data_IF_092799247174
#
_entry.id   IF_092799247174
#
_cell.length_a   1.000
_cell.length_b   1.000
_cell.length_c   1.000
_cell.angle_alpha   90.00
_cell.angle_beta   90.00
_cell.angle_gamma   90.00
#
_symmetry.space_group_name_H-M   'P 1'
#
loop_
_entity.id
_entity.type
_entity.pdbx_description
1 polymer ?
#
# COMPACT_ATOMS: atom_id res chain seq x y z
N UNK A 1 14.78 11.11 -5.80
CA UNK A 1 15.65 9.69 -4.98
C UNK A 1 15.26 10.39 -3.45
N UNK A 2 14.53 9.54 -2.21
CA UNK A 2 14.73 10.02 -0.98
C UNK A 2 15.88 9.97 -0.64
N UNK A 3 15.70 10.97 0.55
CA UNK A 3 16.88 11.01 1.86
C UNK A 3 16.09 10.97 3.44
N UNK A 4 17.25 11.30 4.25
CA UNK A 4 16.62 10.83 5.48
C UNK A 4 15.76 10.58 5.82
N UNK A 5 16.10 8.71 5.62
CA UNK A 5 15.03 7.82 5.83
C UNK A 5 15.37 7.77 7.49
N UNK A 6 13.55 7.72 7.77
CA UNK A 6 13.28 7.44 9.51
C UNK A 6 12.09 6.38 9.87
N UNK A 7 12.94 5.23 10.52
CA UNK A 7 12.13 4.33 10.83
C UNK A 7 11.50 4.36 12.06
N UNK A 8 10.01 4.04 12.35
CA UNK A 8 9.41 4.33 13.15
C UNK A 8 8.40 2.70 13.78
N UNK A 9 9.39 1.96 13.97
CA UNK A 9 8.34 0.68 14.59
C UNK A 9 7.74 0.11 15.54
N UNK A 10 7.60 1.31 16.17
CA UNK A 10 6.29 1.40 17.21
C UNK A 10 5.43 2.46 16.96
N UNK A 11 4.80 2.91 16.35
CA UNK A 11 4.02 3.79 15.65
C UNK A 11 2.15 2.57 15.07
N UNK A 12 1.74 2.92 15.80
CA UNK A 12 0.31 2.24 15.56
C UNK A 12 -0.48 3.16 14.37
N UNK A 13 -1.25 2.94 13.80
CA UNK A 13 -2.38 3.09 12.17
C UNK A 13 -2.27 4.84 12.58
N UNK A 14 -3.00 4.51 13.86
CA UNK A 14 -3.35 6.02 13.75
C UNK A 14 -2.48 7.07 14.33
N UNK A 15 -1.69 6.66 15.31
CA UNK A 15 -0.39 7.57 14.72
C UNK A 15 0.59 7.95 13.60
N UNK A 16 0.61 7.15 12.88
CA UNK A 16 0.97 6.50 11.48
C UNK A 16 -0.29 7.93 10.87
N UNK A 17 -1.07 7.52 10.62
CA UNK A 17 -2.31 9.09 9.94
C UNK A 17 -1.90 10.37 10.90
N UNK A 18 -1.64 10.24 11.97
CA UNK A 18 -1.59 11.41 12.57
C UNK A 18 -0.23 12.74 12.20
N UNK A 19 0.79 11.80 11.28
CA UNK A 19 1.93 12.78 11.06
C UNK A 19 1.72 13.87 10.03
N UNK A 20 2.88 14.87 9.73
CA UNK A 20 2.11 15.45 9.08
C UNK A 20 2.58 15.26 7.71
N UNK A 21 3.70 14.16 7.76
CA UNK A 21 3.98 14.24 6.25
C UNK A 21 2.87 13.47 5.49
N UNK A 22 3.70 13.66 4.22
CA UNK A 22 2.59 13.27 3.00
C UNK A 22 2.70 11.72 2.65
N UNK A 23 1.57 11.20 2.55
CA UNK A 23 1.29 9.52 2.45
C UNK A 23 0.82 9.57 1.00
N UNK A 24 0.75 8.69 0.40
CA UNK A 24 0.33 8.21 -0.80
C UNK A 24 -1.43 8.41 -0.91
N UNK A 25 -2.03 8.16 0.30
CA UNK A 25 -3.63 8.46 0.34
C UNK A 25 -3.51 10.28 0.04
N UNK A 26 -2.79 11.12 0.41
CA UNK A 26 -2.75 12.31 0.29
C UNK A 26 -2.57 12.78 -1.08
N UNK A 27 -1.56 12.32 -1.88
CA UNK A 27 -1.22 12.18 -3.34
C UNK A 27 -2.54 11.21 -3.92
N UNK A 28 -3.08 10.89 -3.62
CA UNK A 28 -4.62 10.40 -4.17
C UNK A 28 -5.31 11.47 -4.24
N UNK A 29 -5.68 12.11 -2.86
CA UNK A 29 -6.31 13.26 -2.61
C UNK A 29 -5.77 14.31 -3.52
N UNK A 30 -5.44 14.74 -3.47
CA UNK A 30 -4.19 15.44 -4.40
C UNK A 30 -5.10 15.73 -6.13
N UNK A 31 -4.33 14.65 -6.44
CA UNK A 31 -4.86 14.10 -7.98
C UNK A 31 -6.27 13.92 -8.13
N UNK A 32 -7.40 13.90 -7.20
CA UNK A 32 -8.93 14.25 -7.44
C UNK A 32 -9.08 15.40 -7.12
N UNK A 33 -8.27 15.85 -6.79
CA UNK A 33 -8.97 17.67 -6.59
C UNK A 33 -8.12 18.56 -7.75
N UNK A 34 -7.30 17.73 -8.51
CA UNK A 34 -6.29 18.39 -9.63
C UNK A 34 -7.34 18.23 -10.78
N UNK A 35 -7.98 17.30 -10.89
CA UNK A 35 -9.04 16.42 -11.53
C UNK A 35 -10.51 17.03 -11.92
N UNK A 36 -10.93 17.67 -11.09
CA UNK A 36 -12.31 17.93 -10.17
C UNK A 36 -13.00 17.28 -9.75
N UNK A 37 -12.37 15.89 -9.31
CA UNK A 37 -13.20 14.68 -9.00
C UNK A 37 -13.06 14.59 -7.66
N UNK A 38 -14.36 14.53 -7.05
CA UNK A 38 -14.76 14.24 -5.61
C UNK A 38 -13.95 12.59 -4.84
N UNK A 39 -13.17 12.87 -4.78
CA UNK A 39 -12.45 11.59 -3.85
C UNK A 39 -13.20 11.38 -2.82
N UNK A 40 -14.34 10.37 -3.18
CA UNK A 40 -15.47 10.04 -1.94
C UNK A 40 -15.10 8.58 -1.76
N UNK A 41 -14.21 8.13 -0.64
CA UNK A 41 -14.03 6.75 -0.70
C UNK A 41 -14.88 6.17 -0.01
N UNK A 42 -15.42 4.75 -0.70
CA UNK A 42 -17.08 4.34 0.18
C UNK A 42 -16.20 3.62 1.67
N UNK A 43 -16.70 4.40 2.96
CA UNK A 43 -16.06 4.29 3.86
C UNK A 43 -16.34 2.23 4.42
N UNK A 44 -17.38 1.94 4.03
CA UNK A 44 -17.36 0.48 4.05
C UNK A 44 -16.74 -0.27 3.11
N UNK A 45 -16.37 0.13 2.21
CA UNK A 45 -15.35 -0.71 1.40
C UNK A 45 -13.95 -0.74 2.37
N UNK A 46 -13.16 1.03 2.74
CA UNK A 46 -12.15 1.17 3.93
C UNK A 46 -12.34 0.77 4.66
N UNK A 47 -13.14 0.28 5.65
CA UNK A 47 -13.32 -0.35 6.99
C UNK A 47 -13.24 -2.22 6.46
N UNK A 48 -14.28 -2.61 5.76
CA UNK A 48 -13.69 -3.94 5.49
C UNK A 48 -12.38 -3.88 4.78
N UNK A 49 -11.61 -3.26 3.99
CA UNK A 49 -10.24 -3.27 3.55
C UNK A 49 -8.80 -3.31 5.22
N UNK A 50 -9.84 -2.29 6.14
CA UNK A 50 -8.62 -2.16 7.53
C UNK A 50 -9.15 -3.62 8.24
N UNK A 51 -10.11 -4.05 8.27
CA UNK A 51 -10.57 -5.26 8.86
C UNK A 51 -9.52 -6.82 8.44
N UNK A 52 -9.84 -6.78 6.82
CA UNK A 52 -9.27 -7.87 6.94
C UNK A 52 -7.65 -7.69 6.52
N UNK A 53 -6.91 -6.31 6.39
CA UNK A 53 -5.37 -6.23 6.67
C UNK A 53 -5.10 -6.35 8.12
N UNK A 54 -5.68 -6.27 9.28
CA UNK A 54 -5.33 -6.15 10.73
C UNK A 54 -5.61 -8.24 10.70
N UNK A 55 -6.64 -8.78 10.19
CA UNK A 55 -6.97 -9.95 11.11
C UNK A 55 -5.59 -10.85 9.68
N UNK A 56 -4.79 -10.47 8.78
CA UNK A 56 -4.12 -11.04 7.50
C UNK A 56 -2.66 -10.32 8.56
N UNK A 57 -2.55 -9.49 9.04
CA UNK A 57 -1.09 -8.97 9.34
C UNK A 57 -0.55 -8.64 10.78
N UNK A 58 -1.88 -8.09 11.45
CA UNK A 58 -1.61 -8.58 12.76
C UNK A 58 -2.91 -9.04 13.66
N UNK A 59 -3.03 -10.39 13.63
CA UNK A 59 -4.02 -11.42 13.98
C UNK A 59 -4.60 -11.11 15.16
N UNK A 60 -2.63 -10.56 16.17
CA UNK A 60 -3.35 -10.44 17.56
C UNK A 60 -4.14 -9.37 17.79
N UNK A 61 -3.97 -8.42 16.94
CA UNK A 61 -4.58 -7.49 17.26
C UNK A 61 -6.30 -7.44 16.30
N UNK A 62 -6.64 -8.39 15.82
CA UNK A 62 -7.89 -8.99 14.89
C UNK A 62 -9.16 -9.37 16.34
N UNK A 63 -10.30 -8.54 16.24
CA UNK A 63 -11.62 -8.94 16.63
C UNK A 63 -12.48 -8.16 16.05
N UNK A 64 -13.92 -9.26 15.94
CA UNK A 64 -14.93 -8.37 15.45
C UNK A 64 -15.23 -7.32 16.39
N UNK A 65 -16.09 -6.25 15.89
CA UNK A 65 -16.36 -4.92 16.46
C UNK A 65 -17.80 -4.99 15.95
N UNK A 66 -18.48 -3.90 16.80
CA UNK A 66 -19.69 -3.46 16.47
C UNK A 66 -20.17 -2.85 15.17
N UNK A 67 -18.83 -2.36 14.31
CA UNK A 67 -18.75 -1.69 13.41
C UNK A 67 -19.80 -2.82 12.24
N UNK A 68 -20.59 -2.52 10.86
CA UNK A 68 -21.26 -3.25 10.57
C UNK A 68 -19.94 -3.68 9.02
N UNK A 69 -19.67 -4.81 9.30
CA UNK A 69 -18.85 -6.12 8.16
C UNK A 69 -19.25 -7.07 7.79
N UNK A 70 -19.06 -7.85 6.84
CA UNK A 70 -18.84 -8.95 6.86
C UNK A 70 -17.47 -10.10 7.19
N UNK A 71 -17.90 -10.42 8.30
CA UNK A 71 -17.14 -10.78 9.35
C UNK A 71 -16.41 -12.47 8.26
N UNK A 72 -17.84 -13.23 8.45
CA UNK A 72 -17.67 -14.32 7.41
C UNK A 72 -16.77 -14.33 6.44
N UNK A 73 -16.70 -13.63 5.32
CA UNK A 73 -16.14 -12.86 4.36
C UNK A 73 -14.56 -12.66 4.98
N UNK A 74 -14.88 -11.64 5.75
CA UNK A 74 -12.74 -11.83 5.98
C UNK A 74 -12.15 -12.90 6.32
N UNK A 75 -12.71 -13.44 6.94
CA UNK A 75 -12.44 -14.78 7.81
C UNK A 75 -11.80 -16.09 6.79
N UNK A 76 -13.24 -15.98 5.58
CA UNK A 76 -12.45 -16.62 4.64
C UNK A 76 -11.53 -16.32 3.42
N UNK A 77 -11.41 -15.09 3.57
CA UNK A 77 -10.67 -14.65 2.96
C UNK A 77 -9.01 -14.71 3.41
N UNK A 78 -8.87 -14.41 4.59
CA UNK A 78 -7.69 -14.75 5.74
C UNK A 78 -7.57 -16.05 5.05
N UNK A 79 -8.38 -17.09 5.49
CA UNK A 79 -8.15 -18.61 5.54
C UNK A 79 -7.57 -18.73 4.10
N UNK A 80 -8.05 -18.22 3.35
CA UNK A 80 -7.84 -18.40 1.15
C UNK A 80 -6.02 -17.50 1.45
N UNK A 81 -5.87 -16.63 2.01
CA UNK A 81 -4.13 -16.46 2.08
C UNK A 81 -3.52 -17.29 2.55
N UNK A 82 -3.96 -17.80 4.02
CA UNK A 82 -3.30 -18.55 5.42
C UNK A 82 -2.84 -20.21 4.56
N UNK A 83 -3.74 -20.57 3.60
CA UNK A 83 -3.67 -21.63 2.93
C UNK A 83 -2.48 -21.97 1.39
N UNK A 84 -2.01 -20.26 0.87
CA UNK A 84 -1.25 -20.51 0.24
C UNK A 84 0.01 -20.37 0.84
N UNK A 85 1.07 -21.48 1.00
CA UNK A 85 2.52 -21.70 1.16
C UNK A 85 3.23 -20.10 1.00
N UNK A 86 3.04 -19.17 -0.43
CA UNK A 86 4.06 -18.43 -0.66
C UNK A 86 3.90 -17.49 0.58
N UNK A 87 1.83 -17.53 0.44
CA UNK A 87 1.75 -15.89 1.41
C UNK A 87 2.02 -16.50 2.95
N UNK A 88 2.16 -17.67 3.69
CA UNK A 88 2.25 -17.91 4.72
C UNK A 88 4.41 -18.24 4.84
N UNK A 89 4.84 -18.23 4.09
CA UNK A 89 6.41 -17.85 4.07
C UNK A 89 6.97 -16.40 4.28
N UNK A 90 5.57 -15.39 3.79
CA UNK A 90 5.80 -13.55 3.46
C UNK A 90 5.35 -13.09 4.77
N UNK A 91 4.11 -13.77 5.47
CA UNK A 91 3.90 -13.67 6.94
C UNK A 91 4.56 -13.70 8.20
N UNK A 92 5.49 -14.87 7.74
CA UNK A 92 6.61 -15.22 8.86
C UNK A 92 7.69 -14.75 8.96
N UNK A 93 8.15 -14.05 7.03
CA UNK A 93 9.45 -13.47 7.52
C UNK A 93 9.39 -12.37 7.27
N UNK A 94 8.16 -11.57 7.32
CA UNK A 94 7.91 -9.98 7.21
C UNK A 94 7.52 -9.48 8.45
N UNK A 95 7.96 -8.49 8.37
CA UNK A 95 7.22 -7.09 9.32
C UNK A 95 6.34 -6.37 8.70
N UNK A 96 5.12 -6.97 9.96
CA UNK A 96 4.06 -6.08 9.15
C UNK A 96 3.87 -4.62 9.58
N UNK A 97 3.17 -3.52 9.03
CA UNK A 97 2.32 -2.33 8.94
C UNK A 97 3.70 -1.26 9.60
N UNK A 98 5.51 -1.58 9.14
CA UNK A 98 6.01 -0.60 9.68
C UNK A 98 6.20 0.76 9.35
N UNK A 99 5.96 1.67 10.26
CA UNK A 99 6.20 3.08 9.29
C UNK A 99 7.48 3.90 9.21
N UNK A 100 7.44 4.74 7.86
CA UNK A 100 8.89 5.08 7.66
C UNK A 100 8.45 6.54 7.26
N UNK A 101 9.44 7.54 7.61
CA UNK A 101 9.80 9.14 7.22
C UNK A 101 10.43 9.22 6.37
N UNK A 102 10.15 10.13 5.18
CA UNK A 102 11.39 10.50 4.44
C UNK A 102 12.01 11.89 3.89
N UNK A 103 12.64 11.92 3.01
CA UNK A 103 12.25 13.77 2.23
C UNK A 103 12.65 12.94 0.60
N UNK A 104 11.78 13.58 0.28
CA UNK A 104 11.76 13.47 -1.28
C UNK A 104 12.68 14.80 -1.84
N UNK A 105 13.83 14.18 -2.27
CA UNK A 105 15.37 15.34 -2.53
C UNK A 105 14.69 16.14 -3.92
N UNK A 106 14.30 16.02 -4.38
CA UNK A 106 13.77 17.08 -5.62
C UNK A 106 12.55 18.15 -5.26
N UNK A 107 12.35 18.08 -4.07
CA UNK A 107 11.10 19.09 -3.80
C UNK A 107 11.02 19.34 -2.35
N UNK A 108 11.86 19.03 -1.54
CA UNK A 108 11.95 18.83 -0.09
C UNK A 108 10.91 18.30 0.94
N UNK A 109 9.56 18.04 -0.01
CA UNK A 109 8.52 17.31 0.40
C UNK A 109 9.05 16.48 1.78
N UNK A 110 8.24 16.15 2.76
CA UNK A 110 8.46 14.98 3.76
C UNK A 110 7.44 14.08 3.38
N UNK A 111 7.90 12.63 3.36
CA UNK A 111 6.94 11.77 3.19
C UNK A 111 6.53 10.78 3.97
N UNK A 112 5.71 9.75 4.05
CA UNK A 112 5.23 8.98 5.07
C UNK A 112 4.57 8.01 4.24
N UNK A 113 5.01 6.20 4.65
CA UNK A 113 4.80 5.49 4.03
C UNK A 113 4.82 4.66 5.10
N UNK A 114 3.86 3.16 4.83
CA UNK A 114 3.70 2.00 5.78
C UNK A 114 3.02 1.02 4.79
N UNK A 115 3.87 0.03 4.43
CA UNK A 115 3.57 -1.12 3.94
C UNK A 115 3.05 -2.08 4.21
N UNK A 116 2.65 -2.79 3.95
CA UNK A 116 1.44 -3.87 4.67
C UNK A 116 3.09 -4.94 5.22
N UNK A 117 3.73 -5.25 4.25
CA UNK A 117 4.82 -5.94 4.92
C UNK A 117 6.02 -5.84 3.99
N UNK A 118 7.36 -5.29 4.96
CA UNK A 118 8.73 -5.93 4.35
C UNK A 118 9.33 -6.49 5.02
N UNK A 119 10.03 -7.25 3.75
CA UNK A 119 11.15 -8.01 4.40
C UNK A 119 12.45 -7.67 3.79
N UNK A 120 13.59 -8.42 4.90
CA UNK A 120 14.76 -8.26 3.67
C UNK A 120 15.51 -9.70 3.32
N UNK A 121 15.65 -10.16 2.27
CA UNK A 121 16.41 -11.21 2.19
C UNK A 121 17.52 -11.59 3.18
N UNK A 122 17.95 -12.43 3.73
CA UNK A 122 19.02 -12.75 4.92
C UNK A 122 19.98 -12.96 4.49
N UNK A 123 20.18 -13.69 3.17
CA UNK A 123 21.31 -14.05 2.05
C UNK A 123 22.31 -12.77 1.52
N UNK A 124 20.96 -11.55 1.04
CA UNK A 124 21.80 -10.63 -0.14
C UNK A 124 20.98 -9.52 0.03
N UNK A 125 20.66 -9.09 1.12
CA UNK A 125 20.27 -7.88 2.27
C UNK A 125 19.33 -7.00 1.69
N UNK A 126 18.58 -7.73 0.33
CA UNK A 126 17.12 -7.28 -0.88
C UNK A 126 16.31 -6.81 0.10
N UNK A 127 15.73 -5.55 -0.11
CA UNK A 127 14.31 -5.38 0.27
C UNK A 127 13.16 -5.76 -0.31
N UNK A 128 12.38 -6.25 -0.07
CA UNK A 128 11.28 -6.85 -0.49
C UNK A 128 9.99 -6.13 0.03
N UNK A 129 8.82 -6.07 -0.37
CA UNK A 129 7.51 -4.94 -0.21
C UNK A 129 6.49 -6.31 -0.75
N UNK A 130 5.55 -6.44 0.02
CA UNK A 130 4.05 -6.85 -0.26
C UNK A 130 2.91 -6.19 0.39
N UNK A 131 2.16 -5.72 -0.49
CA UNK A 131 1.12 -5.18 -0.75
C UNK A 131 -0.50 -5.98 -0.78
N UNK A 132 -1.18 -6.35 0.66
CA UNK A 132 -2.49 -7.11 0.13
C UNK A 132 -3.35 -6.14 -0.33
N UNK A 133 -4.28 -6.60 -1.39
CA UNK A 133 -5.68 -5.98 -2.21
C UNK A 133 -6.80 -6.91 -2.43
N UNK A 134 -7.39 -6.44 -1.76
CA UNK A 134 -8.91 -7.65 -1.48
C UNK A 134 -9.71 -7.12 -3.12
N UNK A 135 -9.91 -8.28 -3.73
CA UNK A 135 -10.54 -7.28 -5.74
C UNK A 135 -12.05 -8.19 -5.48
N UNK A 136 -12.47 -7.29 -6.77
CA UNK A 136 -13.70 -7.87 -6.96
C UNK A 136 -13.43 -8.48 -8.47
N UNK A 137 -12.36 -8.93 -8.85
CA UNK A 137 -11.81 -9.36 -10.28
C UNK A 137 -12.43 -10.49 -10.07
N UNK A 138 -13.01 -10.62 -11.75
CA UNK A 138 -13.29 -11.82 -11.78
C UNK A 138 -12.15 -13.04 -12.06
N UNK A 139 -11.00 -12.91 -12.55
CA UNK A 139 -9.73 -13.75 -12.86
C UNK A 139 -8.36 -12.84 -12.48
N UNK A 140 -7.69 -13.18 -12.94
CA UNK A 140 -6.26 -13.00 -12.69
C UNK A 140 -5.92 -11.57 -13.92
N UNK A 141 -6.49 -11.65 -15.33
CA UNK A 141 -6.33 -10.46 -16.06
C UNK A 141 -6.82 -9.45 -15.47
N UNK A 142 -8.32 -9.34 -15.07
CA UNK A 142 -8.99 -8.86 -14.75
C UNK A 142 -8.19 -7.84 -13.38
N UNK A 143 -7.76 -8.48 -12.48
CA UNK A 143 -6.76 -8.16 -11.00
C UNK A 143 -5.72 -6.99 -11.80
N UNK A 144 -4.66 -7.63 -12.75
CA UNK A 144 -3.36 -7.29 -13.04
C UNK A 144 -4.66 -5.54 -14.06
N UNK A 145 -5.61 -5.91 -14.80
CA UNK A 145 -6.03 -4.27 -15.12
C UNK A 145 -6.08 -3.00 -13.95
N UNK A 146 -6.52 -4.18 -12.73
CA UNK A 146 -6.38 -2.73 -11.52
C UNK A 146 -5.58 -2.09 -11.36
N UNK A 147 -4.36 -2.70 -11.24
CA UNK A 147 -2.92 -1.78 -11.12
C UNK A 147 -2.72 -0.87 -11.48
N UNK A 148 -3.43 -0.23 -13.06
CA UNK A 148 -2.96 0.95 -13.17
C UNK A 148 -4.30 2.02 -13.02
N UNK A 149 -5.29 1.48 -13.02
CA UNK A 149 -6.88 1.84 -12.81
C UNK A 149 -6.67 2.24 -11.61
N UNK A 150 -6.02 1.67 -10.29
CA UNK A 150 -6.09 2.40 -8.66
C UNK A 150 -4.52 2.69 -8.71
N UNK A 151 -3.91 3.08 -9.49
CA UNK A 151 -2.83 3.14 -9.07
C UNK A 151 -1.88 2.76 -8.02
N UNK A 152 -1.88 1.86 -8.08
CA UNK A 152 -1.00 0.29 -7.37
C UNK A 152 0.37 0.24 -7.90
N UNK A 153 0.64 0.87 -9.29
CA UNK A 153 2.13 1.52 -9.88
C UNK A 153 2.60 2.54 -9.00
N UNK A 154 1.77 3.53 -8.64
CA UNK A 154 2.14 4.76 -8.36
C UNK A 154 2.51 4.40 -6.89
N UNK A 155 1.86 3.47 -6.46
CA UNK A 155 2.34 3.40 -4.61
C UNK A 155 3.39 2.46 -4.61
N UNK A 156 3.84 1.10 -5.60
CA UNK A 156 5.00 0.79 -5.32
C UNK A 156 5.71 1.63 -5.67
N UNK A 157 6.06 2.35 -6.65
CA UNK A 157 7.26 2.78 -7.07
C UNK A 157 7.46 3.83 -5.99
N UNK A 158 6.55 4.80 -5.36
CA UNK A 158 6.50 5.94 -4.23
C UNK A 158 7.23 4.64 -2.94
N UNK A 159 6.78 3.72 -2.78
CA UNK A 159 7.13 2.64 -0.96
C UNK A 159 8.66 1.89 -1.73
N UNK A 160 9.02 1.62 -3.25
CA UNK A 160 9.48 0.77 -3.62
C UNK A 160 11.04 2.20 -3.60
N UNK A 161 11.03 3.21 -3.59
CA UNK A 161 11.92 4.24 -4.08
C UNK A 161 12.34 4.99 -2.49
N UNK A 162 11.50 5.00 -1.84
CA UNK A 162 11.64 5.56 -0.39
C UNK A 162 12.25 4.31 0.33
N UNK A 163 12.46 2.84 0.32
CA UNK A 163 12.76 1.99 1.02
C UNK A 163 14.01 1.42 0.26
N UNK A 164 14.45 1.44 -1.15
CA UNK A 164 15.58 1.21 -1.83
C UNK A 164 15.28 0.18 -2.16
N UNK A 165 13.57 -0.71 -2.14
CA UNK A 165 13.25 -1.98 -2.64
C UNK A 165 13.45 -2.20 -4.00
N UNK A 166 13.73 -3.59 -4.23
CA UNK A 166 14.08 -4.03 -5.74
C UNK A 166 12.94 -5.18 -5.77
N UNK A 167 12.06 -5.91 -4.96
CA UNK A 167 10.85 -6.22 -5.24
C UNK A 167 9.53 -5.60 -4.70
N UNK A 168 8.58 -5.52 -5.23
CA UNK A 168 7.67 -5.10 -5.00
C UNK A 168 6.34 -6.29 -5.41
N UNK A 169 5.56 -7.16 -4.53
CA UNK A 169 4.53 -8.26 -4.75
C UNK A 169 3.19 -7.62 -4.45
N UNK A 170 2.61 -7.40 -5.31
CA UNK A 170 0.86 -7.23 -4.76
C UNK A 170 0.54 -8.66 -4.72
N UNK A 171 -0.79 -9.20 -3.45
CA UNK A 171 -1.53 -9.97 -3.19
C UNK A 171 -2.70 -9.70 -3.21
N UNK A 172 -3.68 -10.33 -4.59
CA UNK A 172 -4.59 -10.04 -4.90
C UNK A 172 -5.41 -11.24 -4.39
N UNK A 173 -6.59 -10.79 -3.24
CA UNK A 173 -7.50 -11.91 -2.75
C UNK A 173 -8.78 -11.54 -3.14
N UNK A 174 -9.06 -12.60 -3.63
CA UNK A 174 -10.69 -12.31 -4.48
C UNK A 174 -11.65 -12.44 -3.39
N UNK A 175 -12.91 -11.75 -3.51
CA UNK A 175 -14.01 -11.71 -2.69
C UNK A 175 -15.09 -12.32 -3.23
N UNK A 176 -15.10 -13.01 -4.23
CA UNK A 176 -15.80 -14.18 -4.51
C UNK A 176 -15.51 -15.61 -4.36
N UNK A 177 -16.16 -16.69 -4.11
CA UNK A 177 -15.55 -17.87 -4.72
C UNK A 177 -15.15 -18.26 -6.38
N UNK A 178 -14.32 -19.00 -6.81
CA UNK A 178 -13.40 -19.96 -5.59
C UNK A 178 -12.32 -19.04 -4.64
N UNK A 179 -12.58 -17.81 -4.23
CA UNK A 179 -11.30 -17.33 -3.39
C UNK A 179 -10.17 -17.25 -3.62
N UNK A 180 -9.79 -17.01 -5.05
CA UNK A 180 -8.33 -17.01 -5.67
C UNK A 180 -7.56 -15.97 -5.01
N UNK A 181 -6.25 -16.21 -5.11
CA UNK A 181 -5.11 -15.59 -4.60
C UNK A 181 -4.60 -15.39 -5.81
N UNK A 182 -4.20 -14.62 -5.81
CA UNK A 182 -2.90 -13.89 -6.98
C UNK A 182 -1.82 -13.43 -6.68
N UNK A 183 -0.50 -13.43 -7.15
CA UNK A 183 0.55 -12.88 -6.55
C UNK A 183 0.87 -12.11 -7.96
N UNK A 184 1.16 -10.81 -7.98
CA UNK A 184 1.81 -10.05 -9.17
C UNK A 184 3.19 -9.52 -8.77
N UNK A 185 4.21 -10.08 -9.40
CA UNK A 185 5.77 -8.87 -9.15
C UNK A 185 5.51 -7.94 -9.75
N UNK A 186 5.64 -6.98 -9.64
CA UNK A 186 5.42 -5.25 -10.58
C UNK A 186 6.70 -5.08 -11.17
N UNK A 187 7.86 -5.59 -10.43
CA UNK A 187 9.40 -5.14 -10.73
C UNK A 187 9.34 -5.80 -12.13
N UNK A 188 8.64 -6.88 -12.51
CA UNK A 188 8.69 -7.76 -13.63
C UNK A 188 7.84 -7.41 -14.92
N UNK A 189 7.23 -5.97 -14.83
CA UNK A 189 6.19 -5.67 -15.66
C UNK A 189 6.79 -4.75 -16.14
N UNK A 190 7.21 -4.91 -17.21
CA UNK A 190 7.90 -3.45 -17.93
C UNK A 190 7.31 -2.14 -18.02
N UNK A 191 8.48 -0.93 -18.04
CA UNK A 191 7.88 0.07 -17.63
C UNK A 191 6.66 0.54 -16.86
N UNK A 192 6.59 -0.61 -15.36
CA UNK A 192 5.55 -0.11 -14.71
C UNK A 192 5.92 0.97 -14.12
N UNK A 193 7.06 0.50 -13.45
CA UNK A 193 8.02 1.70 -11.75
C UNK A 193 8.30 3.01 -12.53
N UNK A 194 8.75 2.91 -13.71
CA UNK A 194 9.09 4.29 -14.67
C UNK A 194 7.37 5.29 -14.68
N UNK A 195 6.69 4.48 -14.85
CA UNK A 195 5.09 5.10 -15.37
C UNK A 195 4.59 5.54 -13.82
N UNK A 196 4.85 4.54 -12.60
CA UNK A 196 4.75 4.82 -11.23
C UNK A 196 5.60 6.40 -10.60
N UNK A 197 6.60 6.05 -10.94
CA UNK A 197 8.00 6.87 -10.80
C UNK A 197 7.52 8.68 -11.18
N UNK A 198 6.79 8.90 -12.25
CA UNK A 198 6.44 9.81 -13.34
C UNK A 198 4.81 10.19 -12.48
N UNK A 199 4.29 9.52 -11.93
CA UNK A 199 3.02 10.10 -11.06
C UNK A 199 2.94 10.56 -10.06
N UNK A 200 3.82 9.87 -8.82
CA UNK A 200 3.88 10.51 -7.57
C UNK A 200 5.01 11.56 -7.59
N UNK A 201 5.99 11.45 -8.54
CA UNK A 201 7.16 12.87 -8.62
C UNK A 201 6.08 13.96 -9.62
N UNK A 202 5.37 14.11 -9.79
CA UNK A 202 4.35 15.01 -10.47
C UNK A 202 3.42 15.66 -9.74
N UNK A 203 2.86 14.56 -9.17
CA UNK A 203 2.14 15.30 -7.35
C UNK A 203 2.97 15.51 -6.41
N UNK A 204 4.26 15.11 -5.72
CA UNK A 204 4.90 15.90 -5.00
C UNK A 204 5.26 17.12 -5.42
N UNK A 205 5.77 17.69 -6.88
CA UNK A 205 5.88 18.82 -7.58
C UNK A 205 4.70 19.64 -7.04
N UNK A 206 3.49 19.08 -7.47
CA UNK A 206 2.02 20.22 -7.42
C UNK A 206 2.07 20.08 -5.78
N UNK A 207 2.36 19.25 -5.13
CA UNK A 207 1.60 19.53 -3.20
C UNK A 207 3.29 20.49 -2.88
N UNK A 208 4.31 20.36 -3.52
CA UNK A 208 5.48 21.86 -2.86
C UNK A 208 5.13 22.78 -3.18
N UNK A 209 4.38 23.37 -4.85
CA UNK A 209 4.20 24.28 -5.17
C UNK A 209 2.91 25.03 -4.49
N UNK A 210 2.08 24.40 -4.26
CA UNK A 210 0.61 24.37 -3.59
C UNK A 210 1.39 25.11 -2.13
N UNK A 211 2.23 24.39 -1.66
CA UNK A 211 2.76 24.45 -0.09
C UNK A 211 3.14 25.45 -0.18
N UNK A 212 4.02 26.01 -0.79
CA UNK A 212 5.05 27.60 -1.50
C UNK A 212 3.96 28.94 -1.31
N UNK A 213 2.76 28.59 -2.08
CA UNK A 213 1.32 29.25 -2.49
C UNK A 213 0.69 29.64 -1.14
N UNK A 214 0.24 28.89 0.13
CA UNK A 214 0.04 29.28 1.42
C UNK A 214 0.63 29.53 2.01
N UNK A 215 2.32 29.89 1.99
CA UNK A 215 2.91 30.46 2.92
C UNK A 215 3.77 32.11 2.78
N UNK A 216 3.23 32.48 1.57
CA UNK A 216 3.67 33.66 0.71
C UNK A 216 2.34 34.33 0.97
#
# INVERSE_FOLDING_TARGET
MFHALTHHPDLTQAQHRALPQVSNTDLSHLKAALLGKPNTPNPVALAYGSHFHTAVLEPQHYARTEERCDWPLVETLVAAVRRQRYCRDLLFRGRPELTHTATHAPTGVQVKIRPDLLHVSPRIGKVGLVDFKTTSARDYAGFCATIEQYDYDRQAAFYADVLGATRFTIIGVQKKAPFSVWQVELFDITGLFEQGRKKYSTLLRHYAKQMLEILS
#
